data_IF_593246085247
#
_entry.id   IF_593246085247
#
_cell.length_a   1.000
_cell.length_b   1.000
_cell.length_c   1.000
_cell.angle_alpha   90.00
_cell.angle_beta   90.00
_cell.angle_gamma   90.00
#
_symmetry.space_group_name_H-M   'P 1'
#
loop_
_entity.id
_entity.type
_entity.pdbx_description
1 polymer ?
#
# COMPACT_ATOMS: atom_id res chain seq x y z
N UNK A 1 -25.30 -30.19 8.00
CA UNK A 1 -24.81 -28.80 8.88
C UNK A 1 -23.44 -28.87 8.88
N UNK A 2 -23.16 -28.01 7.65
CA UNK A 2 -21.90 -28.01 6.72
C UNK A 2 -21.40 -27.08 7.66
N UNK A 3 -20.42 -27.29 8.32
CA UNK A 3 -18.87 -26.61 9.58
C UNK A 3 -18.82 -25.75 8.50
N UNK A 4 -18.73 -24.52 8.47
CA UNK A 4 -18.43 -22.89 7.68
C UNK A 4 -16.95 -23.15 8.48
N UNK A 5 -15.77 -23.90 7.60
CA UNK A 5 -14.33 -23.07 7.98
C UNK A 5 -14.30 -22.02 7.51
N UNK A 6 -14.30 -21.16 8.75
CA UNK A 6 -13.56 -19.64 8.99
C UNK A 6 -11.84 -20.27 7.89
N UNK A 7 -12.23 -19.71 6.81
CA UNK A 7 -11.15 -19.52 6.01
C UNK A 7 -10.46 -18.37 6.73
N UNK A 8 -9.40 -18.60 7.58
CA UNK A 8 -8.45 -18.01 8.32
C UNK A 8 -7.14 -18.27 7.39
N UNK A 9 -7.23 -17.08 5.73
CA UNK A 9 -6.27 -17.16 5.27
C UNK A 9 -5.07 -16.21 5.79
N UNK A 10 -4.93 -15.85 6.58
CA UNK A 10 -4.01 -14.95 6.89
C UNK A 10 -3.67 -13.48 6.07
N UNK A 11 -4.08 -13.76 4.91
CA UNK A 11 -3.62 -13.54 4.05
C UNK A 11 -4.60 -11.55 3.78
N UNK A 12 -5.71 -11.70 4.23
CA UNK A 12 -7.07 -10.74 4.70
C UNK A 12 -6.59 -9.35 5.68
N UNK A 13 -5.62 -9.64 6.55
CA UNK A 13 -5.11 -8.54 7.72
C UNK A 13 -5.31 -7.31 7.38
N UNK A 14 -4.43 -7.00 5.93
CA UNK A 14 -4.62 -5.69 5.81
C UNK A 14 -5.72 -5.15 5.52
N UNK A 15 -6.57 -4.55 6.40
CA UNK A 15 -7.84 -3.89 6.07
C UNK A 15 -7.48 -2.39 5.45
N UNK A 16 -7.01 -2.11 4.28
CA UNK A 16 -6.99 -0.69 3.77
C UNK A 16 -8.62 -0.38 3.73
N UNK A 17 -8.55 1.06 3.95
CA UNK A 17 -7.09 2.11 4.21
C UNK A 17 -6.75 1.68 5.73
N UNK A 18 -5.21 2.67 5.41
CA UNK A 18 -4.52 2.87 7.05
C UNK A 18 -4.74 3.56 7.12
N UNK A 19 -5.98 3.45 8.57
CA UNK A 19 -6.32 4.98 9.28
C UNK A 19 -5.03 5.39 10.30
N UNK A 20 -3.70 4.51 10.87
CA UNK A 20 -2.63 4.89 11.48
C UNK A 20 -1.75 6.07 10.91
N UNK A 21 -2.08 5.71 9.54
CA UNK A 21 -0.69 6.60 8.28
C UNK A 21 -1.71 7.98 8.44
N UNK A 22 -3.14 7.72 7.99
CA UNK A 22 -4.09 8.98 8.02
C UNK A 22 -4.10 9.74 9.16
N UNK A 23 -3.96 9.30 10.67
CA UNK A 23 -4.22 10.25 11.37
C UNK A 23 -2.25 10.58 12.08
N UNK A 24 -1.45 10.16 11.73
CA UNK A 24 0.00 10.27 11.98
C UNK A 24 0.31 11.66 10.86
N UNK A 25 -0.11 11.85 9.45
CA UNK A 25 0.07 12.38 8.67
C UNK A 25 -0.91 13.49 8.84
N UNK A 26 -2.14 13.56 9.39
CA UNK A 26 -2.95 14.64 9.98
C UNK A 26 -2.54 15.86 10.97
N UNK A 27 -2.30 14.92 12.16
CA UNK A 27 -1.45 15.38 13.19
C UNK A 27 -0.62 16.11 12.95
N UNK A 28 0.77 15.88 11.98
CA UNK A 28 1.86 16.44 11.33
C UNK A 28 1.41 17.73 10.28
N UNK A 29 0.54 17.83 10.02
CA UNK A 29 -0.25 19.57 9.49
C UNK A 29 -1.17 20.31 10.56
N UNK A 30 -1.11 19.95 12.04
CA UNK A 30 -1.35 20.75 13.13
C UNK A 30 -0.41 21.61 13.32
N UNK A 31 -0.53 23.13 13.43
CA UNK A 31 0.69 24.32 13.52
C UNK A 31 0.78 24.43 15.64
N UNK A 32 0.07 23.30 15.68
CA UNK A 32 0.29 23.65 17.76
C UNK A 32 0.71 22.49 18.23
N UNK A 33 1.40 21.72 17.31
CA UNK A 33 2.67 20.55 18.07
C UNK A 33 4.12 21.32 18.04
N UNK A 34 4.62 20.87 19.80
CA UNK A 34 5.79 20.71 19.60
C UNK A 34 6.48 20.22 18.62
N UNK A 35 7.95 20.94 18.72
CA UNK A 35 8.95 20.19 17.73
C UNK A 35 9.52 18.67 18.22
N UNK A 36 9.22 18.50 19.43
CA UNK A 36 9.15 16.94 20.02
C UNK A 36 8.33 16.07 19.58
N UNK A 37 6.74 16.47 19.44
CA UNK A 37 6.11 15.23 19.02
C UNK A 37 6.11 15.30 17.39
N UNK A 38 6.31 16.34 16.85
CA UNK A 38 6.46 16.43 15.31
C UNK A 38 7.38 15.02 15.10
N UNK A 39 8.99 15.36 15.27
CA UNK A 39 9.48 14.50 14.73
C UNK A 39 9.19 12.73 15.51
N UNK A 40 8.88 13.17 16.84
CA UNK A 40 8.21 11.69 16.73
C UNK A 40 7.18 10.97 15.57
N UNK A 41 6.13 11.80 15.93
CA UNK A 41 4.88 11.53 14.25
C UNK A 41 5.80 11.31 13.01
N UNK A 42 7.01 11.98 12.85
CA UNK A 42 7.50 11.91 11.52
C UNK A 42 8.53 10.38 11.23
N UNK A 43 9.00 10.35 12.89
CA UNK A 43 9.71 9.14 12.50
C UNK A 43 8.64 7.89 12.60
N UNK A 44 7.77 7.73 13.08
CA UNK A 44 6.72 6.62 13.16
C UNK A 44 5.70 6.56 11.62
N UNK A 45 5.52 7.63 10.83
CA UNK A 45 5.15 7.97 9.51
C UNK A 45 6.26 7.06 8.55
N UNK A 46 7.65 7.72 8.57
CA UNK A 46 8.63 7.09 7.69
C UNK A 46 9.08 5.53 8.28
N UNK A 47 8.84 5.12 9.35
CA UNK A 47 8.85 3.64 9.90
C UNK A 47 7.93 3.15 9.04
N UNK A 48 6.52 3.11 8.80
CA UNK A 48 5.80 2.54 8.10
C UNK A 48 5.60 2.32 7.01
N UNK A 49 5.51 3.76 6.33
CA UNK A 49 6.55 4.30 5.10
C UNK A 49 7.52 3.20 4.61
N UNK A 50 8.75 2.95 4.95
CA UNK A 50 9.79 2.19 4.75
C UNK A 50 9.35 0.64 4.92
N UNK A 51 8.44 0.29 5.79
CA UNK A 51 8.01 -0.69 5.97
C UNK A 51 7.12 -1.89 5.00
N UNK A 52 6.46 -0.75 4.27
CA UNK A 52 5.32 -0.92 3.51
C UNK A 52 6.14 -0.86 2.12
N UNK A 53 7.10 -0.31 2.02
CA UNK A 53 7.67 0.35 0.56
C UNK A 53 6.85 1.33 -0.31
N UNK A 54 6.30 2.22 0.71
CA UNK A 54 4.96 2.82 0.28
C UNK A 54 5.57 4.27 -0.59
N UNK A 55 6.66 3.94 -1.60
CA UNK A 55 7.24 5.16 -2.39
C UNK A 55 6.44 6.80 -2.90
N UNK A 56 5.13 6.29 -3.58
CA UNK A 56 3.95 7.00 -3.95
C UNK A 56 3.51 7.97 -2.77
N UNK A 57 3.13 6.98 -1.43
CA UNK A 57 2.57 8.13 -0.40
C UNK A 57 3.99 8.50 0.36
N UNK A 58 5.19 8.13 0.03
CA UNK A 58 6.30 8.81 0.38
C UNK A 58 6.73 10.25 -0.09
N UNK A 59 6.51 10.17 -1.63
CA UNK A 59 6.75 11.63 -2.31
C UNK A 59 5.04 12.81 -2.13
N UNK A 60 4.25 12.04 -1.97
CA UNK A 60 3.14 12.59 -1.74
C UNK A 60 3.25 13.79 0.08
N UNK A 61 4.00 12.36 0.86
CA UNK A 61 4.24 13.27 2.06
C UNK A 61 5.44 14.33 2.16
N UNK A 62 6.02 14.38 1.72
CA UNK A 62 7.32 15.44 1.11
C UNK A 62 6.72 16.13 0.24
N UNK A 63 6.01 16.46 -0.41
CA UNK A 63 5.38 17.57 -0.85
C UNK A 63 4.42 18.47 -0.27
N UNK A 64 3.55 17.76 0.55
CA UNK A 64 2.48 18.31 1.15
C UNK A 64 2.67 18.69 2.45
N UNK A 65 3.99 18.19 3.35
CA UNK A 65 4.75 18.26 4.47
C UNK A 65 5.50 19.46 4.11
N UNK A 66 6.11 19.92 2.83
CA UNK A 66 7.10 20.75 2.26
C UNK A 66 8.42 20.42 3.03
N UNK A 67 8.91 18.94 2.97
CA UNK A 67 10.04 17.85 3.33
C UNK A 67 10.97 18.00 2.39
N UNK A 68 12.20 18.15 1.93
CA UNK A 68 12.77 17.50 1.22
C UNK A 68 12.94 15.97 0.94
N UNK A 69 12.87 15.78 -0.50
CA UNK A 69 12.60 14.21 -0.39
C UNK A 69 14.22 13.73 -0.70
N UNK A 70 14.63 12.58 0.22
CA UNK A 70 15.42 11.90 -0.22
C UNK A 70 15.12 10.72 -1.05
N UNK A 71 15.93 10.78 -2.62
CA UNK A 71 15.61 10.04 -3.65
C UNK A 71 16.31 9.01 -3.34
N UNK A 72 17.38 8.68 -2.62
CA UNK A 72 17.81 7.33 -2.34
C UNK A 72 16.61 6.30 -1.98
N UNK A 73 16.52 6.78 -1.04
CA UNK A 73 15.26 6.28 0.13
C UNK A 73 13.82 5.85 -1.15
N UNK A 74 13.69 6.92 -1.90
CA UNK A 74 12.57 7.08 -2.78
C UNK A 74 12.90 6.05 -3.78
N UNK A 75 14.28 6.02 -4.50
CA UNK A 75 14.24 4.96 -5.48
C UNK A 75 14.65 3.60 -4.89
N UNK A 76 14.70 2.88 -3.88
CA UNK A 76 14.84 1.92 -2.99
C UNK A 76 13.42 1.27 -2.29
N UNK A 77 12.91 2.29 -2.07
CA UNK A 77 11.69 1.66 -1.85
C UNK A 77 10.55 1.23 -2.72
N UNK A 78 10.63 2.51 -4.32
CA UNK A 78 9.86 1.77 -5.46
C UNK A 78 10.55 0.23 -6.22
N UNK A 79 12.09 0.20 -6.07
CA UNK A 79 12.47 -1.01 -6.21
C UNK A 79 11.76 -2.36 -5.37
N UNK A 80 11.96 -2.41 -4.36
CA UNK A 80 10.86 -3.36 -3.76
C UNK A 80 9.81 -3.16 -3.81
N UNK A 81 8.64 -2.30 -4.02
CA UNK A 81 7.69 -2.25 -3.99
C UNK A 81 7.33 -3.05 -5.81
N UNK A 82 8.65 -2.43 -7.02
CA UNK A 82 8.25 -3.27 -8.49
C UNK A 82 8.50 -4.66 -8.51
N UNK A 83 9.23 -4.87 -7.50
CA UNK A 83 9.78 -6.45 -7.18
C UNK A 83 8.73 -7.34 -6.44
N UNK A 84 7.43 -7.21 -5.59
CA UNK A 84 6.54 -7.46 -5.02
C UNK A 84 5.79 -7.41 -6.47
N UNK A 85 5.48 -6.37 -6.71
CA UNK A 85 4.18 -6.11 -8.06
C UNK A 85 4.76 -7.18 -8.90
N UNK A 86 6.10 -7.06 -9.38
CA UNK A 86 6.53 -8.07 -10.25
C UNK A 86 5.98 -9.92 -10.35
N UNK A 87 5.98 -10.28 -8.88
CA UNK A 87 5.34 -11.43 -8.35
C UNK A 87 3.99 -11.51 -8.04
N UNK A 88 3.21 -10.78 -7.82
CA UNK A 88 1.84 -10.80 -8.03
C UNK A 88 1.31 -10.60 -9.66
N UNK A 89 2.14 -10.07 -10.41
CA UNK A 89 1.94 -10.48 -12.09
C UNK A 89 2.02 -11.42 -12.29
N UNK A 90 2.89 -11.96 -12.12
CA UNK A 90 3.79 -13.23 -12.73
C UNK A 90 2.47 -14.35 -11.98
N UNK A 91 1.99 -14.33 -10.86
CA UNK A 91 0.40 -15.27 -10.03
C UNK A 91 -0.89 -15.57 -10.86
N UNK A 92 -0.76 -13.86 -11.32
CA UNK A 92 -2.14 -13.28 -12.17
C UNK A 92 -1.78 -14.32 -13.84
N UNK A 93 -0.91 -14.60 -14.03
CA UNK A 93 -0.34 -14.76 -15.62
C UNK A 93 -0.67 -16.20 -15.43
N UNK A 94 0.27 -16.72 -14.45
CA UNK A 94 0.33 -18.43 -14.11
C UNK A 94 -1.69 -18.96 -13.74
N UNK A 95 -2.06 -18.09 -12.73
CA UNK A 95 -3.38 -18.36 -13.36
C UNK A 95 -4.24 -18.39 -14.19
N UNK A 96 -4.08 -17.25 -15.14
CA UNK A 96 -4.88 -17.28 -16.50
C UNK A 96 -4.24 -18.18 -17.41
N UNK A 97 -3.11 -18.71 -17.66
CA UNK A 97 -2.86 -20.01 -18.29
C UNK A 97 -3.69 -21.13 -17.69
N UNK A 98 -3.64 -21.09 -16.82
CA UNK A 98 -4.19 -22.38 -16.70
C UNK A 98 -5.77 -22.04 -16.36
N UNK A 99 -6.72 -21.01 -16.70
CA UNK A 99 -8.04 -21.12 -17.02
C UNK A 99 -8.33 -21.41 -15.44
N UNK A 100 -7.75 -21.16 -14.04
CA UNK A 100 -8.53 -21.10 -12.97
C UNK A 100 -8.75 -19.44 -12.49
N UNK A 101 -10.15 -19.30 -13.17
CA UNK A 101 -10.89 -18.19 -12.76
C UNK A 101 -10.92 -18.02 -10.97
N UNK A 102 -10.99 -18.46 -10.55
CA UNK A 102 -11.29 -18.49 -8.53
C UNK A 102 -9.91 -17.85 -8.33
N UNK A 103 -8.77 -18.36 -8.75
CA UNK A 103 -7.41 -17.59 -8.52
C UNK A 103 -6.83 -16.54 -9.44
N UNK A 104 -7.12 -16.23 -10.27
CA UNK A 104 -7.15 -15.09 -11.26
C UNK A 104 -7.80 -14.34 -10.51
N UNK A 105 -9.16 -14.41 -9.65
CA UNK A 105 -9.58 -13.37 -9.12
C UNK A 105 -8.78 -12.69 -8.02
N UNK A 106 -8.81 -13.75 -6.87
CA UNK A 106 -7.86 -13.62 -5.88
C UNK A 106 -6.92 -12.97 -6.08
N UNK A 107 -5.78 -13.66 -6.88
CA UNK A 107 -4.63 -12.83 -7.37
C UNK A 107 -4.89 -10.87 -7.77
N UNK A 108 -6.01 -10.79 -8.31
CA UNK A 108 -6.66 -9.73 -8.87
C UNK A 108 -6.65 -8.55 -7.73
N UNK A 109 -7.36 -9.18 -6.74
CA UNK A 109 -7.78 -8.70 -5.58
C UNK A 109 -5.84 -8.07 -4.86
N UNK A 110 -5.42 -8.92 -4.31
CA UNK A 110 -4.16 -9.17 -4.18
C UNK A 110 -3.58 -7.79 -4.95
N UNK A 111 -3.73 -7.71 -6.37
CA UNK A 111 -3.33 -6.30 -6.80
C UNK A 111 -3.74 -5.23 -6.77
N UNK A 112 -5.13 -5.09 -6.57
CA UNK A 112 -5.62 -3.89 -5.97
C UNK A 112 -5.18 -3.50 -4.16
N UNK A 113 -4.95 -4.41 -3.87
CA UNK A 113 -4.54 -4.45 -2.36
C UNK A 113 -3.29 -3.59 -1.76
N UNK A 114 -2.52 -4.45 -3.26
CA UNK A 114 -0.58 -3.64 -3.23
C UNK A 114 -1.05 -2.11 -3.64
N UNK A 115 -2.13 -1.92 -4.60
CA UNK A 115 -2.03 -0.58 -4.82
C UNK A 115 -2.35 0.21 -3.91
N UNK A 116 -3.56 0.12 -3.50
CA UNK A 116 -4.14 0.90 -1.67
C UNK A 116 -2.83 0.60 -0.58
N UNK A 117 -2.04 -0.36 -0.71
CA UNK A 117 -0.95 -0.42 0.23
C UNK A 117 0.11 0.85 0.03
N UNK A 118 0.57 1.02 -1.24
CA UNK A 118 1.72 1.86 -1.67
C UNK A 118 1.03 3.21 -1.29
N UNK A 119 -0.23 3.23 -1.62
CA UNK A 119 -0.84 4.62 -1.59
C UNK A 119 -1.03 4.74 -3.30
N UNK A 120 -0.96 4.40 -4.00
CA UNK A 120 -0.88 4.58 -5.47
C UNK A 120 -2.93 5.07 -5.59
N UNK A 121 -3.15 5.89 -6.34
CA UNK A 121 -4.32 6.25 -6.19
C UNK A 121 -4.81 6.30 -8.13
N UNK A 122 -3.72 6.46 -8.47
CA UNK A 122 -3.76 6.75 -10.13
C UNK A 122 -3.80 5.38 -10.14
N UNK A 123 -3.24 4.23 -10.06
CA UNK A 123 -3.16 2.80 -10.67
C UNK A 123 -4.50 2.09 -9.92
N UNK A 124 -4.89 2.74 -9.01
CA UNK A 124 -5.95 2.30 -8.06
C UNK A 124 -7.23 2.89 -8.67
N UNK A 125 -7.58 3.75 -9.27
CA UNK A 125 -8.62 4.04 -10.27
C UNK A 125 -8.32 3.79 -11.41
N UNK A 126 -7.28 3.20 -12.28
CA UNK A 126 -6.91 3.08 -13.44
C UNK A 126 -7.85 1.52 -13.76
N UNK A 127 -7.14 0.97 -12.19
CA UNK A 127 -7.49 -0.46 -11.97
C UNK A 127 -8.83 -0.88 -12.06
N UNK A 128 -9.47 -0.10 -11.12
CA UNK A 128 -10.81 -0.13 -11.05
C UNK A 128 -12.10 -0.55 -12.28
N UNK A 129 -11.72 0.25 -13.32
CA UNK A 129 -12.14 0.43 -14.90
C UNK A 129 -12.10 -1.04 -15.52
N UNK A 130 -10.99 -1.63 -14.74
CA UNK A 130 -10.38 -2.85 -15.76
C UNK A 130 -11.30 -3.92 -15.42
N UNK A 131 -11.36 -4.42 -13.85
CA UNK A 131 -12.38 -5.23 -12.80
C UNK A 131 -13.80 -4.98 -12.92
N UNK A 132 -14.38 -4.07 -13.65
CA UNK A 132 -15.82 -4.07 -12.84
C UNK A 132 -16.20 -4.20 -11.96
N UNK A 133 -16.03 -3.64 -10.81
CA UNK A 133 -16.25 -3.72 -9.44
C UNK A 133 -17.12 -2.42 -9.10
#
# INVERSE_FOLDING_TARGET
MEEYKEDNSEECKQKYPNFYLADLFYTLQLSNLSLSERNEALLKLFEEIKKNNMYPYYSYVCGELNLDMDQEMYDTLKHKADEEMKEIENKIQEASENFDYVDTKNDMLLKANFYCKIGDKVRIFSFKNQINL
#
